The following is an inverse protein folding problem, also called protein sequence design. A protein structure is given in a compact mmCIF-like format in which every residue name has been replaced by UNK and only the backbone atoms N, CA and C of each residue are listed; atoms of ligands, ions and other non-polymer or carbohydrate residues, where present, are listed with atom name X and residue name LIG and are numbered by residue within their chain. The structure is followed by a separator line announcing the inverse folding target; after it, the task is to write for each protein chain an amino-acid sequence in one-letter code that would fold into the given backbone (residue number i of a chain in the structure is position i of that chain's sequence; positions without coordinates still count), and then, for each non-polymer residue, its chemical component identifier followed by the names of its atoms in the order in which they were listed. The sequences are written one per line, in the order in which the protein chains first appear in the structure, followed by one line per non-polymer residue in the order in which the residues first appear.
data_IF_606148048872
#
_entry.id   IF_606148048872
#
_cell.length_a   1.000
_cell.length_b   1.000
_cell.length_c   1.000
_cell.angle_alpha   90.00
_cell.angle_beta   90.00
_cell.angle_gamma   90.00
#
_symmetry.space_group_name_H-M   'P 1'
#
loop_
_entity.id
_entity.type
_entity.pdbx_description
1 polymer ?
#
# COMPACT_ATOMS: atom_id res chain seq x y z
N UNK A 1 -18.50 4.89 -24.54
CA UNK A 1 -18.50 3.41 -24.25
C UNK A 1 -19.75 2.43 -25.22
N UNK A 2 -19.80 1.91 -26.35
CA UNK A 2 -20.35 1.33 -26.48
C UNK A 2 -20.90 -0.45 -25.76
N UNK A 3 -22.15 0.06 -24.88
CA UNK A 3 -22.48 -1.33 -24.39
C UNK A 3 -23.48 -2.37 -25.50
N UNK A 4 -23.09 -2.11 -26.42
CA UNK A 4 -23.75 -3.31 -27.32
C UNK A 4 -22.25 -3.99 -28.31
N UNK A 5 -21.37 -4.13 -27.46
CA UNK A 5 -20.40 -4.64 -27.99
C UNK A 5 -20.22 -6.45 -27.56
N UNK A 6 -20.66 -6.47 -26.07
CA UNK A 6 -20.61 -7.64 -25.50
C UNK A 6 -22.38 -8.03 -25.42
N UNK A 7 -22.49 -9.43 -25.18
CA UNK A 7 -23.75 -10.23 -25.01
C UNK A 7 -24.05 -10.09 -23.69
N UNK A 8 -24.65 -10.57 -22.80
CA UNK A 8 -25.38 -10.56 -21.22
C UNK A 8 -24.72 -11.36 -20.40
N UNK A 9 -24.14 -12.46 -21.19
CA UNK A 9 -23.47 -13.10 -20.24
C UNK A 9 -22.04 -12.40 -20.14
N UNK A 10 -21.61 -12.39 -20.99
CA UNK A 10 -19.82 -11.32 -21.28
C UNK A 10 -20.03 -10.35 -20.32
N UNK A 11 -21.43 -9.63 -20.09
CA UNK A 11 -21.66 -8.09 -19.35
C UNK A 11 -21.70 -8.87 -17.56
N UNK A 12 -22.27 -9.56 -17.60
CA UNK A 12 -22.23 -10.34 -16.40
C UNK A 12 -20.75 -10.88 -15.64
N UNK A 13 -19.77 -11.84 -16.57
CA UNK A 13 -18.70 -11.54 -16.66
C UNK A 13 -17.99 -10.88 -16.18
N UNK A 14 -18.35 -9.67 -16.52
CA UNK A 14 -17.09 -8.17 -16.37
C UNK A 14 -17.71 -7.72 -15.05
N UNK A 15 -18.81 -7.99 -14.95
CA UNK A 15 -19.46 -7.27 -13.56
C UNK A 15 -18.67 -8.27 -12.25
N UNK A 16 -18.88 -9.55 -12.56
CA UNK A 16 -17.93 -10.23 -11.52
C UNK A 16 -16.93 -9.92 -11.24
N UNK A 17 -15.78 -10.27 -12.65
CA UNK A 17 -14.66 -9.68 -12.53
C UNK A 17 -14.15 -8.10 -11.46
N UNK A 18 -15.08 -7.20 -11.99
CA UNK A 18 -14.60 -5.64 -11.43
C UNK A 18 -14.69 -5.72 -9.60
N UNK A 19 -16.14 -6.79 -9.39
CA UNK A 19 -16.41 -7.39 -8.14
C UNK A 19 -14.94 -8.12 -7.38
N UNK A 20 -14.68 -8.99 -8.41
CA UNK A 20 -13.59 -9.94 -7.57
C UNK A 20 -11.96 -8.76 -7.33
N UNK A 21 -11.72 -8.19 -8.31
CA UNK A 21 -10.25 -7.55 -8.52
C UNK A 21 -10.99 -5.72 -7.36
N UNK A 22 -11.80 -5.72 -7.19
CA UNK A 22 -12.33 -5.07 -6.15
C UNK A 22 -11.94 -5.19 -4.78
N UNK A 23 -12.25 -6.65 -4.63
CA UNK A 23 -12.50 -7.76 -3.58
C UNK A 23 -11.35 -7.78 -2.62
N UNK A 24 -10.00 -8.26 -4.00
CA UNK A 24 -8.98 -8.35 -4.08
C UNK A 24 -7.80 -6.91 -3.64
N UNK A 25 -7.99 -6.19 -3.98
CA UNK A 25 -7.66 -4.66 -3.45
C UNK A 25 -7.83 -4.25 -1.92
N UNK A 26 -9.35 -4.62 -1.25
CA UNK A 26 -9.73 -4.64 -0.23
C UNK A 26 -9.15 -5.91 0.86
N UNK A 27 -8.92 -6.85 0.08
CA UNK A 27 -8.26 -8.02 0.76
C UNK A 27 -7.11 -7.69 1.42
N UNK A 28 -6.30 -7.04 -0.04
CA UNK A 28 -4.71 -6.34 0.61
C UNK A 28 -4.70 -5.44 1.45
N UNK A 29 -5.65 -4.25 1.73
CA UNK A 29 -5.17 -3.53 3.01
C UNK A 29 -5.64 -4.16 3.82
N UNK A 30 -6.70 -5.08 4.24
CA UNK A 30 -7.18 -5.77 5.25
C UNK A 30 -5.82 -6.94 6.36
N UNK A 31 -4.73 -7.22 5.07
CA UNK A 31 -4.18 -8.31 5.29
C UNK A 31 -3.19 -7.32 6.09
N UNK A 32 -3.01 -5.80 5.74
CA UNK A 32 -1.54 -5.01 6.52
C UNK A 32 -2.70 -4.85 7.66
N UNK A 33 -3.56 -4.40 7.88
CA UNK A 33 -4.06 -4.36 9.13
C UNK A 33 -3.50 -5.39 9.84
N UNK A 34 -4.33 -6.90 9.73
CA UNK A 34 -4.27 -8.36 9.91
C UNK A 34 -2.75 -8.52 10.29
N UNK A 35 -1.76 -7.33 10.04
CA UNK A 35 -0.40 -8.04 10.28
C UNK A 35 -0.26 -9.74 9.46
N UNK A 36 -0.42 -9.41 8.38
CA UNK A 36 -0.49 -11.07 7.41
C UNK A 36 0.87 -10.33 6.65
N UNK A 37 1.15 -9.62 6.43
CA UNK A 37 2.72 -9.68 5.86
C UNK A 37 3.33 -10.97 5.56
N UNK A 38 3.56 -12.16 6.59
CA UNK A 38 4.52 -13.42 6.09
C UNK A 38 3.71 -13.76 4.82
N UNK A 39 2.24 -14.04 4.88
CA UNK A 39 1.81 -14.63 4.14
C UNK A 39 1.33 -13.82 2.63
N UNK A 40 1.20 -12.73 2.49
CA UNK A 40 0.61 -11.43 1.57
C UNK A 40 0.80 -11.94 0.21
N UNK A 41 2.23 -12.01 0.06
CA UNK A 41 2.97 -12.55 -1.16
C UNK A 41 2.45 -13.83 -1.62
N UNK A 42 2.03 -14.86 -0.94
CA UNK A 42 1.78 -16.20 -1.52
C UNK A 42 0.52 -16.19 -1.82
N UNK A 43 -0.36 -15.43 -1.05
CA UNK A 43 -2.49 -15.39 -0.77
C UNK A 43 -2.58 -14.14 -2.33
N UNK A 44 -2.37 -13.38 -2.42
CA UNK A 44 -2.77 -12.27 -3.11
C UNK A 44 -1.79 -12.28 -4.27
N UNK A 45 -0.60 -12.32 -4.36
CA UNK A 45 0.48 -11.81 -5.43
C UNK A 45 0.17 -13.10 -6.52
N UNK A 46 0.83 -11.89 -7.79
CA UNK A 46 0.90 -12.87 -9.16
C UNK A 46 2.54 -13.52 -8.48
N UNK A 47 2.29 -15.16 -9.09
CA UNK A 47 3.85 -15.84 -9.25
C UNK A 47 4.71 -15.57 -10.29
N UNK A 48 5.15 -14.34 -11.01
CA UNK A 48 5.44 -13.94 -11.85
C UNK A 48 6.40 -13.12 -10.84
N UNK A 49 8.11 -13.01 -11.74
CA UNK A 49 9.53 -12.56 -10.91
C UNK A 49 8.99 -10.74 -11.20
N UNK A 50 8.29 -10.32 -12.53
CA UNK A 50 8.13 -9.37 -12.70
C UNK A 50 7.25 -8.25 -11.66
N UNK A 51 6.67 -8.70 -10.66
CA UNK A 51 6.06 -8.23 -9.40
C UNK A 51 6.64 -7.33 -8.99
N UNK A 52 5.89 -5.90 -8.74
CA UNK A 52 6.41 -4.87 -7.83
C UNK A 52 5.54 -3.63 -6.78
N UNK A 53 5.89 -3.47 -5.74
CA UNK A 53 5.33 -2.73 -4.91
C UNK A 53 5.83 -1.12 -5.18
N UNK A 54 5.53 0.20 -5.79
CA UNK A 54 5.94 0.96 -5.83
C UNK A 54 5.42 2.04 -4.33
N UNK A 55 6.70 3.11 -3.95
CA UNK A 55 6.33 3.98 -2.31
C UNK A 55 6.95 5.02 -2.62
N UNK A 56 6.78 6.29 -2.25
CA UNK A 56 7.49 7.63 -2.38
C UNK A 56 8.57 7.69 -3.08
N UNK A 57 9.56 6.88 -2.16
CA UNK A 57 10.86 6.65 -2.44
C UNK A 57 11.20 5.36 -3.23
N UNK A 58 10.69 5.19 -4.00
CA UNK A 58 10.85 4.07 -4.84
C UNK A 58 10.34 2.57 -5.16
N UNK A 59 10.86 1.51 -6.03
CA UNK A 59 10.11 -0.17 -5.95
C UNK A 59 10.52 -0.52 -5.24
N UNK A 60 10.04 -1.39 -4.77
CA UNK A 60 10.25 -3.02 -4.70
C UNK A 60 9.48 -4.37 -5.58
N UNK A 61 11.27 -3.92 -6.84
CA UNK A 61 10.13 -4.93 -7.62
C UNK A 61 11.32 -6.33 -8.06
N UNK A 62 10.67 -6.86 -8.21
CA UNK A 62 10.68 -8.58 -7.87
C UNK A 62 10.33 -9.48 -7.02
N UNK A 63 9.75 -10.78 -7.07
CA UNK A 63 9.44 -11.43 -5.86
C UNK A 63 10.22 -11.50 -4.69
N UNK A 64 11.63 -11.87 -5.18
CA UNK A 64 12.55 -11.95 -4.01
C UNK A 64 12.42 -10.16 -3.24
N UNK A 65 12.48 -8.95 -3.68
CA UNK A 65 12.58 -8.03 -3.21
C UNK A 65 11.25 -7.81 -2.24
N UNK A 66 9.99 -7.90 -2.93
CA UNK A 66 8.70 -8.13 -1.84
C UNK A 66 9.11 -8.73 -1.05
N UNK A 67 9.19 -10.01 -0.99
CA UNK A 67 9.40 -11.22 0.18
C UNK A 67 10.49 -10.63 1.22
N UNK A 68 11.54 -9.84 1.01
CA UNK A 68 12.79 -9.41 1.91
C UNK A 68 11.82 -8.16 2.41
N UNK A 69 11.15 -7.24 1.64
CA UNK A 69 10.35 -6.09 2.24
C UNK A 69 9.39 -6.57 3.50
N UNK A 70 8.10 -7.74 2.91
CA UNK A 70 7.13 -8.10 4.25
C UNK A 70 8.11 -8.43 4.98
N UNK A 71 9.06 -9.43 5.11
CA UNK A 71 10.17 -10.23 5.64
C UNK A 71 10.79 -8.73 7.33
N UNK A 72 10.98 -7.93 6.30
CA UNK A 72 11.56 -6.39 7.45
C UNK A 72 10.32 -5.67 8.14
N UNK A 73 9.13 -6.19 7.69
CA UNK A 73 7.88 -5.61 8.39
C UNK A 73 7.52 -6.64 9.09
N UNK A 74 7.25 -7.83 9.46
CA UNK A 74 7.46 -9.18 9.96
C UNK A 74 7.98 -8.61 11.15
N UNK A 75 9.39 -8.47 11.03
CA UNK A 75 10.37 -8.24 11.63
C UNK A 75 10.92 -6.85 12.98
N UNK A 76 10.12 -5.77 12.03
CA UNK A 76 9.54 -4.54 12.89
C UNK A 76 8.80 -4.58 13.74
N UNK A 77 7.13 -5.44 13.56
CA UNK A 77 6.42 -6.01 14.10
C UNK A 77 6.59 -6.90 15.61
N UNK A 78 7.35 -8.01 15.07
CA UNK A 78 7.78 -8.69 16.20
C UNK A 78 8.46 -7.63 17.22
N UNK A 79 9.36 -7.00 17.34
CA UNK A 79 10.35 -5.83 17.83
C UNK A 79 9.08 -5.02 18.93
N UNK A 80 7.85 -4.76 18.22
CA UNK A 80 7.21 -3.58 18.69
C UNK A 80 6.75 -4.45 19.96
N UNK A 81 6.94 -5.74 20.68
CA UNK A 81 6.27 -6.23 21.15
C UNK A 81 7.18 -5.96 22.74
N UNK A 82 8.42 -5.84 22.70
CA UNK A 82 9.26 -5.26 23.70
C UNK A 82 9.22 -3.79 23.42
N UNK A 83 9.01 -2.79 22.85
CA UNK A 83 8.72 -1.73 23.35
C UNK A 83 7.05 -1.40 23.73
N UNK A 84 6.36 -1.86 23.71
CA UNK A 84 4.77 -2.36 24.32
C UNK A 84 4.66 -2.76 25.93
N UNK A 85 5.88 -3.86 25.96
CA UNK A 85 5.87 -3.59 27.47
C UNK A 85 6.80 -2.80 28.10
N UNK A 86 7.56 -2.38 27.71
CA UNK A 86 8.71 -1.16 28.32
C UNK A 86 7.63 -0.04 28.42
N UNK A 87 6.34 0.57 27.50
CA UNK A 87 5.77 1.46 27.59
C UNK A 87 4.14 1.24 28.78
N UNK A 88 4.00 0.44 28.36
CA UNK A 88 2.54 -0.42 29.17
C UNK A 88 2.83 -1.31 30.05
N UNK A 89 3.91 -1.51 31.05
CA UNK A 89 4.39 -2.23 32.05
C UNK A 89 3.18 -2.94 32.82
N UNK A 90 2.17 -2.47 33.55
CA UNK A 90 1.20 -2.78 34.24
C UNK A 90 0.65 -3.75 33.48
N UNK A 91 -0.06 -3.15 32.24
CA UNK A 91 -0.63 -4.00 31.24
C UNK A 91 -0.46 -4.90 30.45
N UNK A 92 0.55 -4.99 30.02
CA UNK A 92 1.10 -5.89 29.02
C UNK A 92 2.66 -6.69 29.78
N UNK A 93 2.95 -6.13 30.57
CA UNK A 93 4.11 -7.04 30.86
C UNK A 93 4.79 -8.24 30.98
N UNK A 94 3.70 -8.67 31.50
CA UNK A 94 3.61 -10.43 31.81
C UNK A 94 3.19 -11.28 30.54
N UNK A 95 2.69 -10.23 29.00
CA UNK A 95 2.26 -11.26 28.24
C UNK A 95 3.66 -11.64 27.43
N UNK A 96 3.53 -12.90 26.44
CA UNK A 96 4.65 -13.42 26.00
C UNK A 96 4.68 -12.55 24.49
N UNK A 97 5.92 -12.23 23.72
CA UNK A 97 6.02 -11.74 22.66
C UNK A 97 4.82 -12.26 21.59
N UNK A 98 4.58 -13.33 20.85
CA UNK A 98 3.77 -13.84 20.55
C UNK A 98 2.44 -13.53 20.66
N UNK A 99 1.88 -13.28 22.07
CA UNK A 99 0.76 -12.45 22.12
C UNK A 99 0.46 -10.80 21.67
N UNK A 100 1.63 -10.55 21.81
CA UNK A 100 1.58 -9.04 21.81
C UNK A 100 2.03 -9.27 20.43
N UNK A 101 2.15 -9.93 19.43
CA UNK A 101 2.05 -9.62 18.17
C UNK A 101 1.31 -8.53 17.64
N UNK A 102 1.36 -7.43 16.62
CA UNK A 102 0.31 -6.58 15.60
C UNK A 102 -0.65 -6.00 17.28
N UNK A 103 0.01 -6.14 18.43
CA UNK A 103 -0.62 -5.64 19.10
C UNK A 103 -0.22 -3.98 19.03
N UNK A 104 -1.20 -2.57 19.20
CA UNK A 104 -0.29 -1.10 19.65
C UNK A 104 -0.76 -0.83 18.07
N UNK A 105 0.58 -0.96 17.09
CA UNK A 105 0.12 -0.39 16.14
C UNK A 105 -0.97 -0.84 15.32
N UNK A 106 -2.14 -0.11 14.78
CA UNK A 106 -2.84 0.22 13.62
C UNK A 106 -2.83 0.70 12.38
N UNK A 107 -3.04 0.03 11.77
CA UNK A 107 -2.92 0.57 10.62
C UNK A 107 -4.55 0.66 9.04
N UNK A 108 -5.56 1.50 9.59
CA UNK A 108 -6.69 1.58 9.10
C UNK A 108 -6.07 2.59 7.76
N UNK A 109 -6.72 1.70 6.38
CA UNK A 109 -6.90 2.74 4.95
C UNK A 109 -8.14 2.04 4.45
N UNK A 110 -8.94 3.33 4.34
CA UNK A 110 -10.71 3.17 3.32
C UNK A 110 -9.85 3.09 2.60
N UNK A 111 -10.70 2.25 1.08
CA UNK A 111 -10.75 2.99 -0.44
C UNK A 111 -11.35 2.90 -0.94
N UNK A 112 -11.33 4.28 -1.37
CA UNK A 112 -12.42 5.15 -2.16
C UNK A 112 -12.34 5.36 -3.38
N UNK A 113 -13.24 6.20 -3.86
CA UNK A 113 -13.59 6.50 -4.85
C UNK A 113 -12.81 5.46 -6.45
N UNK A 114 -13.54 3.71 -6.56
CA UNK A 114 -13.00 3.41 -7.29
C UNK A 114 -12.92 3.33 -9.03
N UNK A 115 -11.93 3.77 -9.07
CA UNK A 115 -11.90 3.28 -10.70
C UNK A 115 -11.33 2.15 -11.17
N UNK A 116 -11.93 1.07 -11.76
CA UNK A 116 -11.71 0.17 -12.19
C UNK A 116 -11.80 -0.41 -13.79
N UNK A 117 -10.90 -0.66 -14.61
CA UNK A 117 -11.13 -1.01 -15.53
C UNK A 117 -10.50 -2.78 -16.01
N UNK A 118 -11.22 -3.17 -16.40
CA UNK A 118 -10.78 -5.09 -16.66
C UNK A 118 -10.53 -4.50 -18.31
N UNK A 119 -9.66 -5.35 -18.74
CA UNK A 119 -9.23 -5.43 -20.19
C UNK A 119 -10.11 -5.95 -20.85
N UNK A 120 -10.39 -5.41 -22.47
CA UNK A 120 -11.40 -6.11 -23.27
C UNK A 120 -11.52 -7.95 -23.74
N UNK A 121 -10.03 -8.17 -23.49
CA UNK A 121 -9.63 -10.18 -23.83
C UNK A 121 -9.77 -10.47 -21.98
N UNK A 122 -10.09 -9.86 -21.07
CA UNK A 122 -10.05 -10.61 -19.56
C UNK A 122 -9.26 -10.80 -18.30
N UNK A 123 -7.81 -10.70 -19.25
CA UNK A 123 -6.65 -11.31 -18.96
C UNK A 123 -5.95 -10.37 -17.83
N UNK A 124 -6.39 -8.95 -17.91
CA UNK A 124 -5.82 -7.75 -16.98
C UNK A 124 -6.92 -6.91 -16.43
N UNK A 125 -6.64 -6.06 -15.31
CA UNK A 125 -7.35 -5.50 -14.64
C UNK A 125 -6.40 -4.06 -14.06
N UNK A 126 -7.37 -3.04 -14.07
CA UNK A 126 -6.66 -1.77 -13.74
C UNK A 126 -7.57 -1.12 -12.30
N UNK A 127 -6.93 -0.55 -11.42
CA UNK A 127 -7.58 0.05 -10.08
C UNK A 127 -6.68 0.88 -9.99
N UNK A 128 -7.61 2.18 -9.42
CA UNK A 128 -7.02 3.47 -8.58
C UNK A 128 -8.20 3.65 -7.34
N UNK A 129 -7.70 3.79 -6.31
CA UNK A 129 -8.13 4.22 -5.41
C UNK A 129 -7.72 5.41 -4.99
N UNK A 130 -8.48 6.13 -4.48
CA UNK A 130 -8.28 7.17 -2.90
C UNK A 130 -7.84 6.08 -1.70
N UNK A 131 -7.15 6.63 -0.66
CA UNK A 131 -7.10 6.30 0.59
C UNK A 131 -6.66 7.19 1.38
N UNK A 132 -7.67 6.97 2.70
CA UNK A 132 -7.82 7.93 3.77
C UNK A 132 -7.24 6.74 4.77
N UNK A 133 -6.19 6.93 5.76
CA UNK A 133 -6.40 6.73 6.79
C UNK A 133 -5.95 7.09 8.33
N UNK A 134 -5.84 6.07 9.22
CA UNK A 134 -5.69 6.48 10.60
C UNK A 134 -4.59 5.68 11.00
N UNK A 135 -3.26 6.04 10.92
CA UNK A 135 -2.13 5.32 11.68
C UNK A 135 -1.93 5.57 12.97
N UNK A 136 -1.50 4.33 13.64
CA UNK A 136 -1.27 4.85 15.17
C UNK A 136 0.16 3.68 14.80
N UNK A 137 1.53 4.36 15.24
CA UNK A 137 2.70 3.44 15.97
C UNK A 137 2.76 3.42 17.65
N UNK A 138 3.48 2.76 17.67
CA UNK A 138 4.11 2.77 19.51
C UNK A 138 5.18 3.12 19.17
N UNK A 139 6.08 4.27 19.94
CA UNK A 139 7.04 4.44 20.30
C UNK A 139 7.14 4.29 21.71
N UNK A 140 8.54 4.51 21.99
CA UNK A 140 9.13 4.38 23.57
C UNK A 140 8.48 5.66 24.50
N UNK A 141 8.17 6.08 23.70
CA UNK A 141 6.94 7.48 24.43
C UNK A 141 5.57 7.43 24.60
N UNK A 142 5.68 6.51 23.67
CA UNK A 142 3.60 6.22 24.17
C UNK A 142 3.65 6.01 22.17
N UNK A 143 2.04 5.89 22.41
CA UNK A 143 1.24 5.99 20.98
C UNK A 143 1.48 7.51 20.20
N UNK A 144 2.11 6.86 18.72
CA UNK A 144 2.07 8.08 17.55
C UNK A 144 0.97 8.13 16.71
N UNK A 145 -0.10 9.37 16.63
CA UNK A 145 -1.52 8.45 15.43
C UNK A 145 -1.28 9.42 14.61
N UNK A 146 -1.44 9.39 13.05
CA UNK A 146 -1.39 10.09 12.31
C UNK A 146 -2.94 10.05 11.37
N UNK A 147 -2.78 11.27 10.60
CA UNK A 147 -3.61 10.87 9.55
C UNK A 147 -2.94 10.94 7.78
N UNK A 148 -3.34 9.91 7.42
CA UNK A 148 -2.93 9.87 6.07
C UNK A 148 -4.17 9.48 5.01
N UNK A 149 -3.35 10.08 4.00
CA UNK A 149 -4.23 10.64 3.17
C UNK A 149 -3.38 10.14 1.65
N UNK A 150 -4.02 9.78 0.27
CA UNK A 150 -3.01 9.18 -0.61
C UNK A 150 -3.67 8.34 -1.91
N UNK A 151 -3.14 8.04 -2.71
CA UNK A 151 -3.31 7.22 -3.55
C UNK A 151 -2.96 5.74 -3.81
N UNK A 152 -3.82 4.35 -4.06
CA UNK A 152 -3.37 3.30 -4.22
C UNK A 152 -3.67 2.65 -5.31
N UNK A 153 -2.96 2.30 -6.85
CA UNK A 153 -3.08 1.88 -7.75
C UNK A 153 -2.80 0.56 -7.90
N UNK A 154 -3.57 -0.48 -8.82
CA UNK A 154 -3.38 -1.68 -8.86
C UNK A 154 -2.96 -2.12 -10.05
N UNK A 155 -2.25 -2.88 -10.66
CA UNK A 155 -2.23 -3.64 -11.89
C UNK A 155 -2.29 -5.17 -11.44
N UNK A 156 -3.32 -5.97 -11.78
CA UNK A 156 -3.87 -7.31 -11.72
C UNK A 156 -3.81 -8.03 -13.12
N UNK A 157 -3.58 -9.40 -12.67
CA UNK A 157 -3.39 -11.01 -14.14
C UNK A 157 -4.34 -11.66 -13.38
N UNK A 158 -4.74 -12.43 -14.39
CA UNK A 158 -5.62 -13.78 -14.09
C UNK A 158 -4.86 -14.50 -14.29
N UNK A 159 -4.47 -15.60 -13.03
CA UNK A 159 -3.28 -16.90 -13.00
C UNK A 159 -4.57 -17.85 -12.88
N UNK A 160 -4.44 -19.07 -13.69
CA UNK A 160 -5.08 -20.29 -12.89
C UNK A 160 -6.22 -19.86 -12.94
N UNK A 161 -7.27 -19.01 -13.63
CA UNK A 161 -8.53 -18.55 -13.58
C UNK A 161 -8.95 -17.58 -12.50
N UNK A 162 -8.09 -17.08 -11.34
CA UNK A 162 -8.41 -16.45 -10.51
C UNK A 162 -7.76 -14.80 -10.69
N UNK A 163 -7.84 -13.95 -9.95
CA UNK A 163 -6.88 -12.67 -9.94
C UNK A 163 -6.20 -12.77 -9.11
N UNK A 164 -5.09 -11.77 -9.21
CA UNK A 164 -3.72 -11.42 -8.30
C UNK A 164 -3.42 -10.44 -8.78
N UNK A 165 -2.52 -9.64 -7.61
CA UNK A 165 -1.84 -8.64 -7.84
C UNK A 165 -0.85 -8.75 -8.12
N UNK A 166 -0.83 -8.15 -9.28
CA UNK A 166 0.77 -7.93 -9.96
C UNK A 166 1.44 -6.68 -9.81
N UNK A 167 0.81 -5.50 -10.08
CA UNK A 167 1.87 -4.12 -9.08
C UNK A 167 0.70 -3.34 -8.18
N UNK A 168 1.46 -2.89 -7.65
CA UNK A 168 0.79 -1.76 -6.70
C UNK A 168 1.76 -0.75 -6.43
N UNK A 169 1.13 0.63 -6.79
CA UNK A 169 1.40 1.63 -6.59
C UNK A 169 0.95 2.39 -5.32
N UNK A 170 1.42 3.07 -3.89
CA UNK A 170 1.06 3.38 -3.20
C UNK A 170 1.62 4.83 -2.85
N UNK A 171 1.11 5.79 -2.92
CA UNK A 171 1.52 7.27 -2.93
C UNK A 171 0.75 7.56 -1.60
N UNK A 172 1.09 8.16 -0.77
CA UNK A 172 1.25 9.29 0.11
C UNK A 172 1.34 10.58 -0.08
N UNK A 173 -0.08 11.47 0.23
CA UNK A 173 -0.05 12.88 -0.25
C UNK A 173 0.35 13.64 1.04
N UNK A 174 -0.43 13.09 1.68
CA UNK A 174 -0.17 13.78 3.53
C UNK A 174 0.18 12.68 4.68
N UNK A 175 0.68 12.79 5.47
CA UNK A 175 1.57 12.20 6.87
C UNK A 175 1.29 13.31 7.67
N UNK A 176 0.57 13.48 8.55
CA UNK A 176 0.36 14.44 9.30
C UNK A 176 -0.25 13.76 11.01
N UNK A 177 0.64 14.33 11.91
CA UNK A 177 0.22 14.30 13.08
C UNK A 177 -1.45 14.41 13.32
N UNK A 178 -2.25 13.54 14.21
CA UNK A 178 -3.75 14.16 14.47
C UNK A 178 -3.96 15.11 14.89
N UNK A 179 -2.56 15.90 15.98
CA UNK A 179 -3.05 17.17 16.53
C UNK A 179 -2.45 18.53 15.50
N UNK A 180 -2.27 18.31 14.00
CA UNK A 180 -1.85 18.85 13.66
C UNK A 180 -2.27 19.19 12.37
N UNK A 181 -2.28 20.67 11.58
CA UNK A 181 -3.40 20.96 10.54
C UNK A 181 -2.65 20.35 9.21
N UNK A 182 -3.28 19.63 8.02
CA UNK A 182 -3.05 19.03 6.70
C UNK A 182 -2.23 19.47 6.27
N UNK A 183 -2.37 21.34 6.07
CA UNK A 183 -1.21 22.27 5.26
C UNK A 183 -0.12 22.92 5.99
N UNK A 184 0.16 21.99 7.17
CA UNK A 184 1.57 21.97 8.17
C UNK A 184 2.80 20.93 7.59
N UNK A 185 4.06 21.68 7.83
CA UNK A 185 4.97 20.79 7.52
C UNK A 185 4.72 19.22 8.09
N UNK A 186 5.11 17.90 7.43
CA UNK A 186 5.03 16.80 7.75
C UNK A 186 5.86 16.35 9.33
N UNK A 187 5.59 15.26 9.51
CA UNK A 187 6.01 14.87 10.93
C UNK A 187 7.48 14.93 10.74
N UNK A 188 7.92 14.35 9.85
CA UNK A 188 9.65 13.82 9.43
C UNK A 188 10.31 15.21 9.08
N UNK A 189 9.57 15.95 8.38
CA UNK A 189 10.27 17.65 8.15
C UNK A 189 10.00 18.40 9.58
N UNK A 190 9.62 18.32 10.29
CA UNK A 190 9.07 19.16 11.67
C UNK A 190 9.80 18.58 12.78
N UNK A 191 10.47 17.16 13.02
CA UNK A 191 10.99 16.85 13.83
C UNK A 191 11.98 15.58 13.00
N UNK A 192 12.88 15.93 12.67
CA UNK A 192 14.46 15.19 12.06
C UNK A 192 15.31 14.69 13.17
N UNK A 193 14.98 15.02 14.25
CA UNK A 193 15.87 15.27 15.39
C UNK A 193 15.07 14.45 16.88
N UNK A 194 14.07 14.09 16.14
CA UNK A 194 13.20 13.03 17.35
C UNK A 194 13.82 12.00 17.10
N UNK A 195 14.10 11.09 18.32
CA UNK A 195 14.28 9.93 18.79
C UNK A 195 13.87 8.86 18.36
N UNK A 196 12.08 8.91 18.57
CA UNK A 196 11.35 8.35 18.06
C UNK A 196 11.72 7.69 16.52
N UNK A 197 11.91 8.74 15.77
CA UNK A 197 11.82 8.72 14.39
C UNK A 197 13.17 8.25 14.07
N UNK A 198 14.34 8.52 14.72
CA UNK A 198 15.43 7.65 14.68
C UNK A 198 15.03 5.92 15.19
N UNK A 199 14.43 6.15 15.73
CA UNK A 199 14.18 4.58 16.14
C UNK A 199 13.75 3.50 15.21
N UNK A 200 12.56 4.57 14.45
CA UNK A 200 12.32 3.76 13.06
C UNK A 200 12.87 3.94 11.99
N UNK A 201 14.24 4.65 11.82
CA UNK A 201 15.38 4.47 10.75
C UNK A 201 15.86 2.70 11.63
N UNK A 202 16.01 2.85 12.78
CA UNK A 202 16.85 2.04 13.72
C UNK A 202 16.32 0.55 13.66
N UNK A 203 14.79 0.41 12.95
CA UNK A 203 14.57 -0.64 12.12
C UNK A 203 14.83 -0.81 10.74
N UNK A 204 15.67 -1.29 10.40
CA UNK A 204 15.73 -1.25 8.90
C UNK A 204 15.02 -1.41 8.13
N UNK A 205 13.71 -1.01 7.70
CA UNK A 205 13.08 -1.97 6.79
C UNK A 205 13.72 -2.04 5.43
N UNK A 206 13.79 -2.86 4.85
CA UNK A 206 14.25 -2.91 3.45
C UNK A 206 14.23 -1.72 2.40
N UNK A 207 14.80 -1.85 1.70
CA UNK A 207 14.80 -0.77 0.76
C UNK A 207 14.58 -0.86 -0.70
N UNK A 208 14.33 0.35 -1.26
CA UNK A 208 13.63 -0.19 -2.40
C UNK A 208 14.77 -0.24 -3.55
N UNK A 209 14.50 -1.12 -4.27
CA UNK A 209 16.03 -1.41 -4.99
C UNK A 209 15.51 -0.94 -6.83
N UNK A 210 14.76 -0.68 -6.82
CA UNK A 210 14.35 0.65 -8.15
C UNK A 210 14.27 1.89 -7.33
N UNK A 211 15.22 2.93 -8.51
CA UNK A 211 14.70 4.10 -7.45
C UNK A 211 13.77 4.33 -8.59
N UNK A 212 13.03 5.98 -7.76
CA UNK A 212 11.92 6.98 -8.30
C UNK A 212 12.13 7.90 -7.79
N UNK A 213 11.90 9.14 -8.75
CA UNK A 213 12.11 10.41 -7.92
C UNK A 213 11.38 10.39 -7.09
N UNK A 214 11.41 11.24 -5.32
CA UNK A 214 11.27 11.25 -4.11
C UNK A 214 9.97 12.38 -4.24
N UNK A 215 9.04 11.34 -4.23
CA UNK A 215 7.01 11.92 -3.81
C UNK A 215 7.47 12.69 -2.60
N UNK A 216 6.98 13.82 -2.93
CA UNK A 216 7.18 14.71 -1.42
C UNK A 216 6.06 14.55 -1.06
N UNK A 217 5.82 14.63 0.39
CA UNK A 217 4.16 15.11 0.78
C UNK A 217 3.83 16.37 0.64
N UNK A 218 3.10 16.52 0.79
CA UNK A 218 1.91 17.97 0.98
C UNK A 218 2.25 18.91 2.10
N UNK A 219 2.44 19.74 1.50
CA UNK A 219 2.60 21.11 2.44
C UNK A 219 1.84 22.68 1.97
N UNK A 220 1.31 22.99 2.64
CA UNK A 220 0.72 24.53 2.15
C UNK A 220 1.79 25.46 1.56
N UNK A 221 3.34 25.44 1.63
CA UNK A 221 3.99 25.73 0.91
C UNK A 221 4.53 25.10 -0.55
N UNK A 222 4.29 24.14 -0.62
CA UNK A 222 4.17 22.67 -1.84
C UNK A 222 2.67 22.88 -2.77
N UNK A 223 3.25 22.86 -3.98
CA UNK A 223 2.06 22.51 -5.32
C UNK A 223 1.78 21.05 -4.82
N UNK A 224 0.33 20.67 -4.67
CA UNK A 224 -0.40 19.60 -4.70
C UNK A 224 0.22 18.52 -5.61
N UNK A 225 0.97 17.79 -5.46
CA UNK A 225 1.91 16.73 -6.98
C UNK A 225 0.91 16.25 -7.36
N UNK A 226 1.23 15.52 -8.60
CA UNK A 226 0.59 14.89 -9.55
C UNK A 226 -0.02 13.44 -9.59
N UNK A 227 -1.11 13.35 -9.09
CA UNK A 227 -1.91 11.76 -9.15
C UNK A 227 -1.31 10.99 -10.01
N UNK A 228 -1.07 9.88 -9.88
CA UNK A 228 -1.05 8.76 -10.52
C UNK A 228 -2.23 9.20 -11.52
N UNK A 229 -1.64 8.56 -12.97
CA UNK A 229 -2.62 8.26 -14.02
C UNK A 229 -3.77 7.07 -13.60
N UNK A 230 -5.08 7.85 -13.91
CA UNK A 230 -6.57 6.70 -13.63
C UNK A 230 -6.42 5.90 -14.43
N UNK A 231 -7.48 4.36 -14.19
CA UNK A 231 -7.36 3.83 -15.44
C UNK A 231 -8.69 4.05 -16.68
N UNK A 232 -8.13 3.87 -17.87
CA UNK A 232 -9.28 4.07 -18.73
C UNK A 232 -9.39 2.58 -19.52
N UNK A 233 -10.53 2.84 -20.14
CA UNK A 233 -10.88 1.64 -21.22
C UNK A 233 -9.58 1.18 -21.85
N UNK A 234 -9.07 -0.44 -21.74
CA UNK A 234 -7.89 -0.49 -22.78
C UNK A 234 -8.13 -2.01 -23.30
N UNK A 235 -7.89 -2.51 -24.61
CA UNK A 235 -8.16 -4.18 -24.51
C UNK A 235 -7.12 -5.00 -24.22
N UNK A 236 -5.97 -4.84 -24.52
CA UNK A 236 -4.61 -5.41 -23.77
C UNK A 236 -3.73 -4.63 -22.62
N UNK A 237 -3.01 -5.05 -22.50
CA UNK A 237 -2.22 -4.70 -21.54
C UNK A 237 -1.16 -4.27 -22.23
N UNK A 238 -0.88 -4.46 -23.57
CA UNK A 238 0.49 -4.06 -23.95
C UNK A 238 0.41 -2.58 -24.79
N UNK A 239 -1.20 -2.26 -24.63
CA UNK A 239 -1.34 -0.76 -25.19
C UNK A 239 -2.29 0.13 -24.08
N UNK A 240 -1.91 0.10 -22.85
CA UNK A 240 -2.00 0.39 -21.73
C UNK A 240 -0.55 0.83 -21.11
N UNK A 241 -1.14 2.19 -19.71
CA UNK A 241 0.29 2.22 -19.27
C UNK A 241 0.42 1.31 -17.66
N UNK A 242 1.64 0.83 -17.33
CA UNK A 242 1.90 -0.22 -16.19
C UNK A 242 1.64 0.84 -14.87
N UNK A 243 1.34 0.34 -13.86
CA UNK A 243 2.02 0.91 -12.45
C UNK A 243 3.09 0.01 -11.67
N UNK A 244 3.40 -0.54 -12.61
CA UNK A 244 5.06 -1.24 -12.19
C UNK A 244 6.16 -0.40 -12.32
N UNK A 245 7.03 -0.93 -11.87
CA UNK A 245 8.72 -0.34 -11.84
C UNK A 245 8.86 -0.48 -13.17
N UNK A 246 8.90 -1.14 -14.38
CA UNK A 246 9.47 -1.07 -15.16
C UNK A 246 9.24 0.26 -16.23
N UNK A 247 8.16 1.28 -16.41
CA UNK A 247 7.80 2.33 -17.08
C UNK A 247 8.13 3.83 -16.26
N UNK A 248 7.60 3.36 -15.16
CA UNK A 248 7.09 4.72 -14.56
C UNK A 248 6.47 5.20 -15.39
N UNK A 249 5.55 5.12 -16.23
CA UNK A 249 4.88 6.24 -16.88
C UNK A 249 3.42 6.33 -16.04
N UNK A 250 2.79 5.79 -15.34
CA UNK A 250 2.01 6.22 -14.47
C UNK A 250 1.64 7.06 -13.68
N UNK A 251 2.94 7.93 -13.66
CA UNK A 251 4.00 9.24 -12.73
C UNK A 251 3.86 10.35 -13.55
N UNK A 252 3.96 9.82 -15.33
CA UNK A 252 4.16 11.39 -15.89
C UNK A 252 2.81 12.03 -16.35
#
# INVERSE_FOLDING_TARGET
MSFLKFNTEELVGRFEDRRDVKNLAGKYVMSLLLKKEPTILEDLWSEREDVSLGVNSGYYSGRAALKAYYASIDAATKKKAQVLKSVFPEDLGEYSDEKLYGRGPMEIRSLDNAIIEVAEDGATAKAFFYVFGLVTDISERGPISNWVLGSICFDFIREHGQWKIWHVLYLEDIDVPAGKKWGDLNAIEQFPEMPEFAAMKGTALEQPNVAMELRQLYTGSRPFTRLPKVPEPYDTFENTFSYGAESQEALR
#
